data_IF_143132745264
#
_entry.id   IF_143132745264
#
_cell.length_a   1.000
_cell.length_b   1.000
_cell.length_c   1.000
_cell.angle_alpha   90.00
_cell.angle_beta   90.00
_cell.angle_gamma   90.00
#
_symmetry.space_group_name_H-M   'P 1'
#
loop_
_entity.id
_entity.type
_entity.pdbx_description
1 polymer ?
#
# COMPACT_ATOMS: atom_id res chain seq x y z
N UNK A 1 -14.87 1.87 -10.08
CA UNK A 1 -14.07 1.84 -11.32
C UNK A 1 -12.46 2.38 -10.67
N UNK A 2 -11.75 0.72 -9.63
CA UNK A 2 -10.82 0.96 -9.23
C UNK A 2 -9.71 0.73 -10.63
N UNK A 3 -8.59 1.33 -10.96
CA UNK A 3 -7.47 1.02 -11.83
C UNK A 3 -6.43 2.47 -11.43
N UNK A 4 -5.46 1.40 -11.01
CA UNK A 4 -4.20 1.83 -11.17
C UNK A 4 -2.88 1.19 -11.34
N UNK A 5 -3.09 -0.34 -11.03
CA UNK A 5 -2.06 -1.20 -10.86
C UNK A 5 -2.56 -2.45 -11.63
N UNK A 6 -2.27 -2.39 -12.87
CA UNK A 6 -2.79 -4.13 -13.68
C UNK A 6 -1.89 -5.07 -12.40
N UNK A 7 -2.12 -6.26 -11.86
CA UNK A 7 -1.21 -6.91 -11.18
C UNK A 7 -0.70 -7.92 -12.21
N UNK A 8 -0.67 -8.22 -13.34
CA UNK A 8 0.39 -8.53 -14.04
C UNK A 8 1.47 -7.68 -14.41
N UNK A 9 1.55 -6.19 -14.74
CA UNK A 9 2.82 -5.73 -14.79
C UNK A 9 3.44 -5.87 -13.58
N UNK A 10 3.27 -6.16 -12.51
CA UNK A 10 4.23 -6.24 -11.55
C UNK A 10 5.26 -7.26 -11.67
N UNK A 11 6.79 -7.17 -11.80
CA UNK A 11 7.76 -8.36 -12.38
C UNK A 11 7.37 -9.07 -10.76
N UNK A 12 7.71 -10.06 -10.49
CA UNK A 12 7.19 -11.43 -9.69
C UNK A 12 8.28 -11.35 -8.64
N UNK A 13 8.37 -10.33 -8.18
CA UNK A 13 9.64 -10.23 -7.36
C UNK A 13 9.03 -9.16 -6.39
N UNK A 14 8.18 -7.81 -7.45
CA UNK A 14 7.54 -7.29 -6.69
C UNK A 14 6.21 -7.42 -6.46
N UNK A 15 5.10 -8.56 -6.77
CA UNK A 15 4.03 -9.16 -7.18
C UNK A 15 4.18 -9.16 -5.01
N UNK A 16 4.93 -10.06 -4.63
CA UNK A 16 5.28 -10.36 -3.41
C UNK A 16 5.09 -9.05 -2.39
N UNK A 17 5.92 -8.13 -2.64
CA UNK A 17 5.34 -6.64 -2.01
C UNK A 17 4.89 -5.96 -2.12
N UNK A 18 4.25 -5.81 -3.56
CA UNK A 18 3.06 -4.72 -3.88
C UNK A 18 1.88 -5.27 -3.14
N UNK A 19 1.51 -3.72 -2.50
CA UNK A 19 -0.63 -3.85 -2.26
C UNK A 19 -0.79 -3.16 -2.99
N UNK A 20 -1.93 -3.33 -3.27
CA UNK A 20 -2.83 -2.61 -4.21
C UNK A 20 -4.28 -2.65 -3.54
N UNK A 21 -5.17 -1.73 -4.07
CA UNK A 21 -6.17 -1.83 -3.77
C UNK A 21 -7.03 -0.32 -2.67
N UNK A 22 -8.08 -0.54 -2.17
CA UNK A 22 -8.39 0.79 -1.26
C UNK A 22 -7.45 1.25 -0.15
N UNK A 23 -7.39 2.12 0.31
CA UNK A 23 -6.79 2.75 1.20
C UNK A 23 -6.50 1.92 2.42
N UNK A 24 -7.63 1.22 2.89
CA UNK A 24 -8.18 0.56 3.82
C UNK A 24 -7.50 -0.96 3.30
N UNK A 25 -7.66 -1.22 2.41
CA UNK A 25 -6.85 -2.84 2.00
C UNK A 25 -5.62 -2.64 1.75
N UNK A 26 -5.03 -1.94 1.62
CA UNK A 26 -3.49 -1.45 1.75
C UNK A 26 -3.66 -1.27 3.33
N UNK A 27 -4.11 -0.58 4.07
CA UNK A 27 -3.17 -0.91 5.46
C UNK A 27 -3.52 -1.96 6.52
N UNK A 28 -4.50 -3.04 5.63
CA UNK A 28 -4.74 -4.48 6.29
C UNK A 28 -3.61 -4.99 5.93
N UNK A 29 -3.41 -5.43 4.82
CA UNK A 29 -2.40 -6.16 3.80
C UNK A 29 -1.02 -5.27 4.41
N UNK A 30 -0.62 -4.54 4.79
CA UNK A 30 0.62 -3.91 5.53
C UNK A 30 0.57 -4.31 6.63
N UNK A 31 -0.84 -4.00 7.70
CA UNK A 31 -0.41 -4.85 9.34
C UNK A 31 -0.36 -6.18 8.75
N UNK A 32 -0.92 -7.23 7.92
CA UNK A 32 -0.65 -9.03 8.10
C UNK A 32 1.08 -8.72 7.67
N UNK A 33 1.61 -8.02 6.55
CA UNK A 33 2.76 -8.15 6.02
C UNK A 33 4.13 -8.02 6.64
N UNK A 34 3.71 -6.78 7.30
CA UNK A 34 4.86 -6.09 8.31
C UNK A 34 4.61 -5.84 9.85
N UNK A 35 3.48 -5.91 10.45
CA UNK A 35 3.08 -5.75 11.69
C UNK A 35 3.02 -6.86 12.45
N UNK A 36 2.29 -7.86 12.03
CA UNK A 36 2.43 -9.51 12.23
C UNK A 36 3.54 -10.57 12.33
N UNK A 37 4.25 -9.52 10.91
CA UNK A 37 5.65 -9.80 10.81
C UNK A 37 6.38 -9.65 11.63
N UNK A 38 6.59 -9.00 12.93
CA UNK A 38 7.34 -7.91 13.94
C UNK A 38 8.43 -7.51 13.00
N UNK A 39 8.00 -6.60 12.16
CA UNK A 39 8.72 -5.12 11.52
C UNK A 39 8.27 -4.02 11.77
N UNK A 40 8.82 -3.26 12.68
CA UNK A 40 8.44 -1.71 12.71
C UNK A 40 8.01 -0.70 11.75
N UNK A 41 8.35 -1.34 10.40
CA UNK A 41 8.51 -0.09 9.72
C UNK A 41 8.73 -0.48 8.05
N UNK A 42 7.71 0.40 7.22
CA UNK A 42 7.95 -0.54 6.01
C UNK A 42 7.72 1.04 4.96
N UNK A 43 8.44 1.05 4.09
CA UNK A 43 8.79 2.52 3.27
C UNK A 43 7.56 2.07 1.86
N UNK A 44 6.37 3.08 1.72
CA UNK A 44 5.93 2.82 0.55
C UNK A 44 5.91 3.15 -0.13
N UNK A 45 6.41 2.84 -1.67
CA UNK A 45 6.66 3.20 -2.91
C UNK A 45 5.44 2.98 -3.63
N UNK A 46 4.88 4.43 -4.09
CA UNK A 46 4.01 4.88 -4.80
C UNK A 46 4.09 5.20 -6.30
N UNK A 47 3.83 4.49 -7.16
CA UNK A 47 4.17 4.21 -8.86
C UNK A 47 3.19 5.46 -9.31
N UNK A 48 3.47 6.63 -9.14
CA UNK A 48 2.47 7.68 -10.17
C UNK A 48 2.52 8.04 -11.00
N UNK A 49 3.70 7.31 -11.67
CA UNK A 49 3.95 6.98 -13.36
C UNK A 49 2.96 6.03 -13.99
N UNK A 50 2.69 5.13 -13.32
CA UNK A 50 1.81 4.13 -13.44
C UNK A 50 0.06 4.05 -12.96
N UNK A 51 0.13 4.67 -12.16
CA UNK A 51 -1.36 4.57 -11.12
C UNK A 51 -2.37 6.11 -11.75
N UNK A 52 -0.98 7.07 -12.41
CA UNK A 52 -1.45 8.46 -12.20
C UNK A 52 -0.97 9.37 -11.11
N UNK A 53 -1.02 10.68 -10.97
CA UNK A 53 -1.05 11.58 -9.51
C UNK A 53 -2.12 11.48 -8.98
N UNK A 54 -2.69 11.60 -7.95
CA UNK A 54 -4.19 11.77 -7.13
C UNK A 54 -4.10 12.20 -5.92
N UNK A 55 -4.14 13.10 -6.14
CA UNK A 55 -4.28 14.25 -4.84
C UNK A 55 -4.81 13.63 -3.61
N UNK A 56 -3.96 13.38 -2.38
CA UNK A 56 -5.10 12.69 -0.92
C UNK A 56 -4.72 11.36 -1.25
N UNK A 57 -4.22 10.65 -1.91
CA UNK A 57 -4.13 9.04 -1.47
C UNK A 57 -3.18 8.97 -0.60
N UNK A 58 -1.46 9.45 -0.27
CA UNK A 58 -1.00 9.44 0.48
C UNK A 58 -2.04 9.99 1.99
N UNK A 59 -2.12 11.09 2.35
CA UNK A 59 -2.99 10.97 3.39
C UNK A 59 -4.16 10.37 3.79
N UNK A 60 -4.96 9.81 2.88
CA UNK A 60 -6.01 8.72 2.82
C UNK A 60 -5.35 7.48 3.48
N UNK A 61 -3.99 7.14 2.61
CA UNK A 61 -3.59 5.95 3.53
C UNK A 61 -3.08 6.02 5.15
N UNK A 62 -2.22 7.64 5.12
CA UNK A 62 -1.75 7.97 6.16
C UNK A 62 -2.83 7.88 7.51
N UNK A 63 -3.82 8.25 7.33
CA UNK A 63 -5.35 7.95 8.09
C UNK A 63 -5.33 6.64 8.56
N UNK A 64 -5.85 5.44 7.24
CA UNK A 64 -5.66 4.45 7.04
C UNK A 64 -4.61 3.42 8.15
N UNK A 65 -3.74 4.28 8.02
CA UNK A 65 -2.17 3.37 8.73
C UNK A 65 -2.44 3.96 9.94
N UNK A 66 -2.67 5.13 10.61
CA UNK A 66 -3.03 5.87 12.10
C UNK A 66 -3.02 4.70 13.30
N UNK A 67 -4.18 4.31 12.70
CA UNK A 67 -4.58 3.53 13.98
C UNK A 67 -3.69 2.10 14.28
N UNK A 68 -2.90 1.69 13.00
CA UNK A 68 -2.12 0.84 13.44
C UNK A 68 -1.00 0.66 13.64
N UNK A 69 -0.46 2.03 13.14
CA UNK A 69 1.00 2.21 13.87
C UNK A 69 1.41 3.34 15.10
N UNK A 70 0.06 3.68 15.15
CA UNK A 70 0.37 4.52 16.62
C UNK A 70 0.16 3.97 18.13
N UNK A 71 0.80 2.48 18.25
CA UNK A 71 1.17 1.95 19.25
C UNK A 71 1.82 1.99 20.42
#
# INVERSE_FOLDING_TARGET
IGDGVDPDSIPDDFKQSTVAGSPMQIAEQIKEKVLDAGIDGVIVYVPTHVIGYHHGHLTALGEALKPLVAG
#
